data_IF_320878271546
#
_entry.id   IF_320878271546
#
_cell.length_a   1.000
_cell.length_b   1.000
_cell.length_c   1.000
_cell.angle_alpha   90.00
_cell.angle_beta   90.00
_cell.angle_gamma   90.00
#
_symmetry.space_group_name_H-M   'P 1'
#
loop_
_entity.id
_entity.type
_entity.pdbx_description
1 polymer ?
#
# COMPACT_ATOMS: atom_id res chain seq x y z
N UNK A 1 -9.52 -11.51 -15.97
CA UNK A 1 -10.01 -10.85 -18.05
C UNK A 1 -9.94 -9.42 -17.40
N UNK A 2 -9.31 -8.29 -17.71
CA UNK A 2 -9.18 -6.54 -17.55
C UNK A 2 -10.67 -6.35 -18.62
N UNK A 3 -11.46 -5.53 -17.16
CA UNK A 3 -12.69 -4.55 -17.52
C UNK A 3 -12.31 -3.13 -16.83
N UNK A 4 -12.92 -2.15 -17.80
CA UNK A 4 -12.53 -0.65 -17.68
C UNK A 4 -13.96 -0.23 -17.07
N UNK A 5 -13.87 0.58 -15.49
CA UNK A 5 -14.94 1.87 -15.58
C UNK A 5 -15.63 2.76 -16.36
N UNK A 6 -14.72 3.56 -17.21
CA UNK A 6 -14.69 4.38 -17.85
C UNK A 6 -14.06 4.56 -18.84
N UNK A 7 -14.68 5.48 -19.95
CA UNK A 7 -14.45 5.60 -21.45
C UNK A 7 -12.86 6.40 -21.36
N UNK A 8 -11.81 5.49 -22.24
CA UNK A 8 -10.65 5.92 -22.34
C UNK A 8 -9.27 4.96 -21.03
N UNK A 9 -10.32 4.00 -21.01
CA UNK A 9 -9.39 2.41 -20.08
C UNK A 9 -8.87 3.50 -18.55
N UNK A 10 -9.63 4.23 -18.60
CA UNK A 10 -9.27 4.30 -16.96
C UNK A 10 -10.23 3.77 -15.98
N UNK A 11 -9.59 3.09 -14.81
CA UNK A 11 -9.92 2.99 -13.63
C UNK A 11 -10.12 1.16 -14.32
N UNK A 12 -9.08 0.59 -14.12
CA UNK A 12 -8.88 -1.55 -14.45
C UNK A 12 -9.54 -1.89 -13.49
N UNK A 13 -10.83 -2.97 -13.76
CA UNK A 13 -10.77 -3.73 -12.97
C UNK A 13 -10.76 -5.45 -12.99
N UNK A 14 -9.96 -6.09 -12.29
CA UNK A 14 -10.16 -7.80 -12.58
C UNK A 14 -11.29 -8.44 -11.98
N UNK A 15 -12.17 -8.95 -13.48
CA UNK A 15 -12.95 -9.68 -13.34
C UNK A 15 -12.42 -11.09 -13.60
N UNK A 16 -13.44 -12.01 -12.94
CA UNK A 16 -13.53 -13.31 -13.04
C UNK A 16 -13.53 -13.58 -14.97
N UNK A 17 -12.26 -14.70 -15.65
CA UNK A 17 -12.88 -14.74 -16.56
C UNK A 17 -13.92 -15.55 -17.37
N UNK A 18 -14.57 -16.51 -16.25
CA UNK A 18 -15.48 -17.44 -16.39
C UNK A 18 -17.16 -16.54 -16.42
N UNK A 19 -17.05 -15.17 -16.01
CA UNK A 19 -18.38 -14.31 -16.52
C UNK A 19 -18.86 -15.01 -17.66
N UNK A 20 -20.24 -14.89 -17.66
CA UNK A 20 -20.72 -14.66 -19.13
C UNK A 20 -21.08 -12.81 -19.14
N UNK A 21 -21.31 -12.78 -20.64
CA UNK A 21 -21.75 -11.29 -21.32
C UNK A 21 -22.70 -10.57 -20.11
N UNK A 22 -23.96 -11.05 -19.67
CA UNK A 22 -24.99 -10.74 -19.22
C UNK A 22 -24.74 -10.13 -17.72
N UNK A 23 -23.59 -11.10 -16.85
CA UNK A 23 -23.16 -11.04 -15.73
C UNK A 23 -22.00 -9.91 -15.52
N UNK A 24 -21.17 -9.89 -16.86
CA UNK A 24 -20.19 -8.82 -16.81
C UNK A 24 -20.99 -7.38 -16.84
N UNK A 25 -22.16 -7.44 -18.36
CA UNK A 25 -22.70 -6.05 -18.29
C UNK A 25 -23.06 -5.72 -17.00
N UNK A 26 -23.77 -6.79 -15.94
CA UNK A 26 -24.57 -5.83 -15.01
C UNK A 26 -23.80 -5.90 -13.71
N UNK A 27 -22.41 -6.39 -13.80
CA UNK A 27 -21.09 -6.16 -12.84
C UNK A 27 -20.61 -5.21 -12.96
N UNK A 28 -20.29 -4.55 -14.21
CA UNK A 28 -19.83 -3.18 -14.59
C UNK A 28 -20.88 -1.63 -14.37
N UNK A 29 -22.16 -2.19 -14.48
CA UNK A 29 -23.02 -1.24 -14.37
C UNK A 29 -23.06 -0.74 -13.19
N UNK A 30 -23.20 -1.69 -11.96
CA UNK A 30 -22.84 -1.40 -10.52
C UNK A 30 -21.56 -1.11 -10.30
N UNK A 31 -20.76 -1.26 -10.82
CA UNK A 31 -19.34 -0.88 -10.14
C UNK A 31 -19.16 0.78 -10.71
N UNK A 32 -19.49 0.87 -12.08
CA UNK A 32 -19.56 2.51 -12.36
C UNK A 32 -20.56 2.88 -11.54
N UNK A 33 -21.62 2.66 -11.23
CA UNK A 33 -22.11 3.33 -10.23
C UNK A 33 -21.99 3.76 -8.81
N UNK A 34 -21.15 2.57 -8.06
CA UNK A 34 -20.24 2.64 -6.88
C UNK A 34 -18.54 3.11 -7.02
N UNK A 35 -18.45 3.94 -8.15
CA UNK A 35 -16.94 4.31 -8.54
C UNK A 35 -16.36 5.21 -7.34
N UNK A 36 -16.97 5.85 -6.40
CA UNK A 36 -16.34 6.53 -5.31
C UNK A 36 -16.03 5.74 -4.34
N UNK A 37 -17.06 4.40 -4.46
CA UNK A 37 -16.63 3.87 -3.53
C UNK A 37 -14.77 2.98 -3.52
N UNK A 38 -14.61 2.99 -4.39
CA UNK A 38 -13.41 2.03 -4.60
C UNK A 38 -11.77 3.23 -4.46
N UNK A 39 -11.02 2.75 -3.65
CA UNK A 39 -10.13 3.98 -4.16
C UNK A 39 -8.95 3.55 -4.77
N UNK A 40 -8.78 4.25 -6.03
CA UNK A 40 -7.85 4.10 -6.78
C UNK A 40 -6.15 4.59 -6.92
N UNK A 41 -6.57 6.02 -6.09
CA UNK A 41 -5.42 6.33 -5.58
C UNK A 41 -5.01 6.73 -4.16
N UNK A 42 -4.28 6.91 -3.35
CA UNK A 42 -3.87 7.38 -2.11
C UNK A 42 -4.93 8.64 -1.70
N UNK A 43 -4.94 9.60 -3.09
CA UNK A 43 -6.12 10.59 -2.55
C UNK A 43 -7.41 10.71 -2.55
N UNK A 44 -7.66 9.69 -3.03
CA UNK A 44 -9.09 8.80 -2.71
C UNK A 44 -9.41 8.29 -1.25
N UNK A 45 -8.90 8.07 -0.53
CA UNK A 45 -8.42 7.55 0.90
C UNK A 45 -9.01 8.75 1.81
N UNK A 46 -10.75 8.59 1.74
CA UNK A 46 -11.18 9.49 3.01
C UNK A 46 -10.99 8.82 4.06
N UNK A 47 -10.32 9.66 4.84
CA UNK A 47 -9.92 9.23 6.22
C UNK A 47 -11.46 9.87 7.22
N UNK A 48 -11.74 9.41 8.34
CA UNK A 48 -12.15 9.63 9.38
C UNK A 48 -12.11 11.34 10.14
N UNK A 49 -13.21 12.13 10.23
CA UNK A 49 -12.28 13.39 10.52
C UNK A 49 -11.84 13.17 11.63
N UNK A 50 -10.95 13.62 12.87
CA UNK A 50 -10.69 13.78 14.19
C UNK A 50 -11.90 14.42 14.80
N UNK A 51 -12.43 15.11 14.18
CA UNK A 51 -13.83 16.05 14.87
C UNK A 51 -15.26 14.75 15.31
N UNK A 52 -15.15 13.78 14.39
CA UNK A 52 -15.90 12.60 14.21
C UNK A 52 -15.74 11.74 15.43
N UNK A 53 -14.34 11.41 15.36
CA UNK A 53 -13.58 10.09 16.49
C UNK A 53 -12.30 10.30 16.33
N UNK A 54 -12.08 10.30 17.53
CA UNK A 54 -10.41 10.01 17.70
C UNK A 54 -10.26 8.71 18.67
N UNK A 55 -9.69 7.78 17.66
CA UNK A 55 -8.96 6.31 18.85
C UNK A 55 -7.72 6.93 20.11
N UNK A 56 -8.34 7.17 20.72
CA UNK A 56 -7.18 7.28 22.35
C UNK A 56 -6.46 6.15 23.01
N UNK A 57 -5.59 5.87 22.33
CA UNK A 57 -4.92 4.36 22.98
C UNK A 57 -4.16 4.70 24.55
N UNK A 58 -4.50 4.09 25.20
CA UNK A 58 -4.28 4.45 26.47
C UNK A 58 -2.91 3.65 26.69
N UNK A 59 -2.01 3.99 27.62
CA UNK A 59 -0.73 2.93 28.08
C UNK A 59 -1.26 2.64 29.81
N UNK A 60 -0.73 1.66 29.69
CA UNK A 60 -0.53 0.96 31.19
C UNK A 60 0.12 1.66 32.37
N UNK A 61 -0.10 1.59 33.47
CA UNK A 61 0.50 2.21 34.77
C UNK A 61 1.98 1.61 34.59
N UNK A 62 3.00 2.28 34.79
CA UNK A 62 4.33 1.77 34.53
C UNK A 62 5.19 1.83 33.21
N UNK A 63 5.07 2.14 32.27
CA UNK A 63 5.08 2.15 30.97
C UNK A 63 5.77 3.13 30.30
N UNK A 64 7.40 3.04 30.06
CA UNK A 64 8.02 4.67 29.68
C UNK A 64 7.92 4.64 28.04
N UNK A 65 7.81 5.72 27.89
CA UNK A 65 7.77 6.32 26.39
C UNK A 65 9.52 6.05 25.96
N UNK A 66 9.70 5.21 24.56
CA UNK A 66 11.20 5.40 24.42
C UNK A 66 11.16 5.39 23.07
N UNK A 67 12.45 6.21 23.22
CA UNK A 67 13.20 6.86 21.40
C UNK A 67 13.97 5.69 21.12
N UNK A 68 13.23 4.51 20.15
CA UNK A 68 13.91 3.70 19.99
C UNK A 68 15.25 4.26 19.04
N UNK A 69 16.26 3.28 17.83
CA UNK A 69 17.30 4.01 17.35
C UNK A 69 16.55 3.75 15.86
N UNK A 70 16.81 4.59 14.75
CA UNK A 70 16.47 3.87 13.49
C UNK A 70 17.95 3.51 12.99
N UNK A 71 16.88 2.22 11.96
CA UNK A 71 17.72 1.64 11.55
C UNK A 71 18.33 1.95 10.16
N UNK A 72 19.81 1.87 9.55
CA UNK A 72 20.77 2.38 8.61
C UNK A 72 19.86 1.71 7.80
N UNK A 73 19.70 2.35 6.88
CA UNK A 73 19.21 2.32 5.21
C UNK A 73 20.09 2.61 4.11
N UNK A 74 20.61 1.31 3.16
CA UNK A 74 21.29 1.51 2.48
C UNK A 74 20.57 2.89 1.49
N UNK A 75 21.38 3.44 0.63
CA UNK A 75 20.96 4.59 0.04
C UNK A 75 19.40 4.37 -1.08
N UNK A 76 19.14 3.13 -1.60
CA UNK A 76 18.62 2.93 -2.69
C UNK A 76 17.07 3.02 -1.74
N UNK A 77 17.33 2.10 -0.85
CA UNK A 77 16.21 1.97 0.02
C UNK A 77 15.61 3.39 0.90
N UNK A 78 16.87 4.35 1.14
CA UNK A 78 16.32 5.69 1.36
C UNK A 78 15.71 6.53 0.91
N UNK A 79 15.58 6.11 -1.05
CA UNK A 79 14.98 7.03 -1.83
C UNK A 79 13.77 6.61 -1.91
N UNK A 80 13.50 5.19 -1.96
CA UNK A 80 12.09 4.28 -2.05
C UNK A 80 11.37 5.45 -0.96
N UNK A 81 11.77 4.95 0.62
CA UNK A 81 11.55 5.35 2.08
C UNK A 81 10.85 6.63 1.65
N UNK A 82 11.52 7.82 1.51
CA UNK A 82 11.42 9.18 0.98
C UNK A 82 10.28 9.48 0.08
N UNK A 83 10.36 8.94 -0.63
CA UNK A 83 8.88 8.80 -2.20
C UNK A 83 7.78 8.46 -1.03
N UNK A 84 7.55 7.43 -0.25
CA UNK A 84 6.88 6.56 0.27
C UNK A 84 6.19 7.81 1.08
N UNK A 85 7.12 8.37 1.93
CA UNK A 85 6.78 9.06 3.03
C UNK A 85 6.09 10.74 2.41
N UNK A 86 6.72 11.36 1.38
CA UNK A 86 6.15 11.90 0.77
C UNK A 86 4.75 12.05 0.31
N UNK A 87 4.30 10.73 -0.29
CA UNK A 87 3.23 10.61 -0.88
C UNK A 87 2.20 10.57 0.37
N UNK A 88 2.29 9.73 1.18
CA UNK A 88 1.34 9.91 2.43
C UNK A 88 1.59 11.19 3.05
N UNK A 89 2.59 11.84 3.05
CA UNK A 89 2.43 13.40 3.84
C UNK A 89 1.44 14.49 3.01
N UNK A 90 2.07 14.04 1.36
CA UNK A 90 0.94 15.03 0.63
C UNK A 90 -0.57 14.86 0.74
N UNK A 91 -1.20 13.11 0.91
CA UNK A 91 -2.47 12.61 0.88
C UNK A 91 -2.63 13.28 2.36
N UNK A 92 -1.95 13.74 3.00
CA UNK A 92 -2.41 14.08 4.80
C UNK A 92 -3.08 12.98 5.68
N UNK A 93 -2.33 11.66 5.21
CA UNK A 93 -2.57 10.80 6.04
C UNK A 93 -1.70 10.88 7.19
N UNK A 94 -0.52 11.59 7.11
CA UNK A 94 0.69 11.52 8.56
C UNK A 94 0.96 12.67 8.33
N UNK A 95 1.28 13.19 9.19
CA UNK A 95 1.63 14.88 9.43
C UNK A 95 2.73 15.05 10.27
N UNK A 96 3.94 15.94 10.51
CA UNK A 96 5.29 16.02 11.01
C UNK A 96 4.74 16.29 12.49
N UNK A 97 5.44 15.58 13.01
CA UNK A 97 5.78 16.10 14.92
C UNK A 97 7.30 16.21 15.50
N UNK A 98 7.38 16.74 16.29
CA UNK A 98 8.68 17.61 16.57
C UNK A 98 8.45 16.83 18.35
N UNK A 99 9.65 16.54 18.30
CA UNK A 99 10.14 16.43 19.57
C UNK A 99 9.51 15.32 20.59
N UNK A 100 8.96 13.89 19.44
CA UNK A 100 7.97 12.91 19.94
C UNK A 100 9.00 11.91 21.52
N UNK A 101 8.56 11.83 22.16
CA UNK A 101 9.17 10.95 23.27
C UNK A 101 9.10 9.74 22.92
N UNK A 102 8.33 9.22 22.26
CA UNK A 102 8.18 8.01 21.73
C UNK A 102 8.58 7.83 20.02
N UNK A 103 9.23 6.99 19.84
CA UNK A 103 9.63 6.72 18.45
C UNK A 103 10.10 5.59 17.82
N UNK A 104 9.31 4.28 17.13
CA UNK A 104 9.55 3.24 16.68
C UNK A 104 10.48 3.10 15.54
N UNK A 105 11.44 2.28 15.31
CA UNK A 105 11.99 2.27 13.91
C UNK A 105 11.15 1.83 12.83
N UNK A 106 11.55 2.24 11.97
CA UNK A 106 10.43 2.22 10.30
C UNK A 106 11.14 0.74 9.55
N UNK A 107 10.12 -0.06 10.07
CA UNK A 107 10.72 -1.30 9.05
C UNK A 107 10.19 -1.39 7.65
N UNK A 108 11.34 -2.47 7.03
CA UNK A 108 10.95 -2.39 5.34
C UNK A 108 10.83 -3.67 4.61
N UNK A 109 9.55 -4.08 4.14
CA UNK A 109 9.84 -5.53 3.87
C UNK A 109 9.88 -6.05 2.33
N UNK A 110 10.80 -6.72 1.70
CA UNK A 110 10.25 -6.73 0.55
C UNK A 110 9.52 -7.65 -0.10
N UNK A 111 8.63 -6.88 -1.40
CA UNK A 111 7.10 -7.34 -1.73
C UNK A 111 7.65 -8.41 -2.54
N UNK A 112 7.66 -9.56 -1.56
CA UNK A 112 7.28 -10.76 -2.02
C UNK A 112 6.63 -10.66 -3.81
N UNK A 113 6.86 -11.11 -5.24
CA UNK A 113 6.39 -11.10 -6.54
C UNK A 113 6.35 -12.89 -6.58
N UNK A 114 5.77 -13.17 -7.30
CA UNK A 114 5.60 -14.37 -7.85
C UNK A 114 7.00 -14.88 -8.13
N UNK A 115 6.97 -16.45 -7.74
CA UNK A 115 8.28 -17.07 -8.56
C UNK A 115 8.27 -17.43 -9.94
N UNK A 116 9.71 -16.65 -10.24
CA UNK A 116 9.49 -16.23 -11.95
C UNK A 116 10.83 -17.40 -12.21
N UNK A 117 10.41 -18.54 -12.81
CA UNK A 117 11.46 -19.28 -13.22
C UNK A 117 12.46 -18.94 -14.35
N UNK A 118 13.47 -18.71 -14.33
CA UNK A 118 14.65 -18.45 -15.48
C UNK A 118 15.00 -19.59 -15.33
N UNK A 119 15.56 -19.92 -17.07
CA UNK A 119 16.68 -20.40 -17.60
C UNK A 119 17.82 -20.46 -17.88
N UNK A 120 18.45 -20.96 -17.11
CA UNK A 120 20.23 -21.22 -16.96
C UNK A 120 20.74 -20.95 -18.45
N UNK A 121 22.18 -20.88 -18.64
CA UNK A 121 22.73 -20.93 -19.98
C UNK A 121 23.23 -22.61 -19.81
N UNK A 122 22.95 -23.32 -19.33
CA UNK A 122 22.78 -24.75 -18.72
C UNK A 122 21.63 -25.36 -19.05
N UNK A 123 20.36 -24.73 -19.72
CA UNK A 123 18.79 -25.15 -19.66
C UNK A 123 18.21 -25.67 -18.34
N UNK A 124 18.59 -25.32 -17.40
CA UNK A 124 18.00 -25.55 -16.15
C UNK A 124 17.08 -24.60 -15.71
N UNK A 125 15.97 -24.98 -15.06
CA UNK A 125 14.76 -24.43 -14.70
C UNK A 125 15.42 -23.70 -12.97
N UNK A 126 15.51 -22.66 -13.28
CA UNK A 126 16.22 -21.85 -11.67
C UNK A 126 14.82 -21.06 -11.52
N UNK A 127 14.61 -21.48 -10.06
CA UNK A 127 13.43 -20.74 -9.31
C UNK A 127 14.01 -19.57 -8.77
N UNK A 128 13.49 -18.56 -9.44
CA UNK A 128 14.24 -16.94 -9.10
C UNK A 128 13.36 -15.96 -8.28
N UNK A 129 13.35 -15.47 -7.49
CA UNK A 129 12.70 -14.43 -6.42
C UNK A 129 13.13 -12.87 -7.10
N UNK A 130 12.13 -12.27 -7.89
CA UNK A 130 12.65 -11.20 -7.95
C UNK A 130 11.91 -10.19 -6.85
N UNK A 131 12.65 -9.38 -6.68
CA UNK A 131 11.56 -8.31 -5.52
C UNK A 131 11.50 -7.16 -6.44
N UNK A 132 10.57 -6.74 -6.71
CA UNK A 132 9.75 -6.18 -7.15
C UNK A 132 9.02 -4.40 -6.30
N UNK A 133 9.73 -4.62 -5.21
CA UNK A 133 9.19 -3.41 -4.14
C UNK A 133 9.53 -3.54 -3.36
N UNK A 134 9.22 -2.37 -2.23
CA UNK A 134 9.36 -2.62 -1.04
C UNK A 134 8.15 -1.99 -0.31
N UNK A 135 7.87 -2.29 1.11
CA UNK A 135 6.58 -1.94 1.34
C UNK A 135 7.24 -1.43 3.16
N UNK A 136 7.28 -0.55 3.62
CA UNK A 136 6.75 0.63 4.88
C UNK A 136 5.87 -0.24 5.32
N UNK A 137 6.55 -0.31 6.75
CA UNK A 137 5.11 -0.88 8.15
C UNK A 137 5.37 0.60 9.06
N UNK A 138 4.38 0.80 8.89
CA UNK A 138 4.63 1.78 10.39
C UNK A 138 3.60 1.08 11.35
N UNK A 139 4.16 1.02 12.61
CA UNK A 139 3.71 0.67 13.95
C UNK A 139 2.77 2.13 14.20
N UNK A 140 1.19 1.87 14.52
CA UNK A 140 0.23 3.11 15.08
C UNK A 140 -0.10 2.44 16.42
#
# INVERSE_FOLDING_TARGET
MYAYLVENETYPVIVNASLTNEELERLIVVLKRNKNAITWSIDDIKGISPSICMQKNFMNEGNKLVRQPQKKLNPTLKEVVRKEVLKLLKAGIIYPISDSEWVSPTQFVPLKSGITVIISEANELLPSRLVMGWRMCIDF
#
